data_IF_181475485523
#
_entry.id   IF_181475485523
#
_cell.length_a   1.000
_cell.length_b   1.000
_cell.length_c   1.000
_cell.angle_alpha   90.00
_cell.angle_beta   90.00
_cell.angle_gamma   90.00
#
_symmetry.space_group_name_H-M   'P 1'
#
loop_
_entity.id
_entity.type
_entity.pdbx_description
1 polymer ?
#
# COMPACT_ATOMS: atom_id res chain seq x y z
N UNK A 1 61.42 -10.11 7.63
CA UNK A 1 60.10 -9.09 7.38
C UNK A 1 59.67 -8.84 6.26
N UNK A 2 59.65 -9.84 5.64
CA UNK A 2 58.86 -9.67 4.34
C UNK A 2 56.90 -10.20 4.19
N UNK A 3 57.03 -11.14 5.00
CA UNK A 3 55.74 -11.91 4.62
C UNK A 3 54.76 -11.12 5.74
N UNK A 4 54.87 -10.05 6.61
CA UNK A 4 53.41 -9.60 7.61
C UNK A 4 53.00 -8.51 6.63
N UNK A 5 54.07 -7.42 5.31
CA UNK A 5 54.10 -6.22 4.50
C UNK A 5 52.80 -7.08 3.82
N UNK A 6 53.42 -8.09 2.85
CA UNK A 6 52.51 -8.82 1.88
C UNK A 6 51.02 -9.74 2.11
N UNK A 7 51.11 -9.94 3.70
CA UNK A 7 49.51 -9.75 4.34
C UNK A 7 48.72 -8.59 4.19
N UNK A 8 49.29 -7.32 4.57
CA UNK A 8 49.07 -6.14 4.98
C UNK A 8 48.54 -5.67 3.36
N UNK A 9 49.43 -6.08 2.16
CA UNK A 9 49.19 -5.75 0.95
C UNK A 9 47.57 -6.55 0.60
N UNK A 10 47.45 -7.71 0.99
CA UNK A 10 46.40 -8.62 0.52
C UNK A 10 44.93 -8.36 1.20
N UNK A 11 45.68 -7.71 2.40
CA UNK A 11 43.93 -7.12 3.14
C UNK A 11 43.53 -6.03 2.42
N UNK A 12 44.47 -5.25 2.18
CA UNK A 12 44.31 -3.52 1.76
C UNK A 12 43.69 -3.80 0.22
N UNK A 13 43.77 -5.24 -0.62
CA UNK A 13 43.64 -5.13 -2.19
C UNK A 13 41.93 -5.86 -1.78
N UNK A 14 41.66 -6.63 -0.84
CA UNK A 14 40.70 -7.53 -0.56
C UNK A 14 39.38 -6.87 0.12
N UNK A 15 39.81 -4.79 0.52
CA UNK A 15 39.23 -3.91 1.64
C UNK A 15 38.67 -3.27 -0.21
N UNK A 16 39.23 -3.28 -1.12
CA UNK A 16 39.35 -2.03 -2.03
C UNK A 16 38.74 -2.73 -3.51
N UNK A 17 38.84 -4.40 -3.69
CA UNK A 17 37.93 -5.03 -4.62
C UNK A 17 36.60 -5.61 -4.37
N UNK A 18 36.23 -5.70 -3.17
CA UNK A 18 34.99 -5.92 -2.56
C UNK A 18 34.33 -4.60 -3.28
N UNK A 19 33.46 -5.35 -4.55
CA UNK A 19 32.37 -4.18 -5.05
C UNK A 19 31.67 -3.38 -3.96
N UNK A 20 31.91 -2.38 -3.32
CA UNK A 20 30.38 -2.28 -2.79
C UNK A 20 29.22 -2.66 -3.22
N UNK A 21 28.88 -3.75 -2.77
CA UNK A 21 27.27 -4.02 -2.91
C UNK A 21 26.61 -2.91 -2.92
N UNK A 22 26.32 -1.89 -3.69
CA UNK A 22 25.67 -1.02 -3.32
C UNK A 22 24.20 -0.98 -3.08
N UNK A 23 23.88 -0.56 -1.53
CA UNK A 23 22.74 -1.48 -0.71
C UNK A 23 21.97 -1.91 -1.61
N UNK A 24 21.82 -3.02 -1.69
CA UNK A 24 20.36 -3.49 -1.55
C UNK A 24 19.71 -2.99 -0.83
N UNK A 25 19.44 -1.56 -1.29
CA UNK A 25 18.11 -0.91 -0.34
C UNK A 25 17.25 -1.80 -1.04
N UNK A 26 16.53 -3.06 -0.81
CA UNK A 26 15.08 -3.84 -0.23
C UNK A 26 14.75 -3.00 0.62
N UNK A 27 14.50 -1.80 0.69
CA UNK A 27 13.15 -1.45 1.14
C UNK A 27 12.19 -2.43 0.18
N UNK A 28 12.27 -3.61 0.80
CA UNK A 28 10.84 -4.27 0.15
C UNK A 28 9.51 -3.86 0.90
N UNK A 29 9.13 -2.93 -0.27
CA UNK A 29 7.93 -2.29 -0.22
C UNK A 29 7.13 -3.07 -0.83
N UNK A 30 6.12 -3.75 0.57
CA UNK A 30 4.89 -5.11 0.06
C UNK A 30 4.31 -4.75 -1.27
N UNK A 31 3.85 -3.43 -1.69
CA UNK A 31 3.75 -2.86 -2.96
C UNK A 31 4.74 -2.97 -4.20
N UNK A 32 4.60 -2.92 -5.54
CA UNK A 32 5.67 -3.15 -6.40
C UNK A 32 5.65 -1.80 -6.82
N UNK A 33 4.91 -0.85 -7.18
CA UNK A 33 4.69 0.58 -7.20
C UNK A 33 3.49 1.52 -6.57
N UNK A 34 4.09 2.02 -5.44
CA UNK A 34 3.76 2.88 -4.57
C UNK A 34 2.49 4.04 -5.26
N UNK A 35 2.91 4.62 -6.11
CA UNK A 35 2.56 5.96 -6.98
C UNK A 35 1.67 5.44 -7.84
N UNK A 36 1.37 4.28 -8.50
CA UNK A 36 0.29 3.75 -9.29
C UNK A 36 -0.87 3.49 -7.87
N UNK A 37 -0.72 3.26 -7.19
CA UNK A 37 -1.90 3.48 -5.65
C UNK A 37 -2.11 4.42 -5.39
N UNK A 38 -1.49 5.43 -5.55
CA UNK A 38 -1.78 7.00 -5.41
C UNK A 38 -2.37 7.52 -6.06
N UNK A 39 -2.51 7.20 -7.38
CA UNK A 39 -3.02 7.62 -8.71
C UNK A 39 -4.63 6.95 -8.78
N UNK A 40 -4.36 5.75 -8.63
CA UNK A 40 -6.07 5.07 -8.12
C UNK A 40 -6.40 5.53 -7.01
N UNK A 41 -6.03 6.04 -5.63
CA UNK A 41 -6.91 6.84 -5.11
C UNK A 41 -7.67 7.62 -5.52
N UNK A 42 -6.86 8.74 -5.89
CA UNK A 42 -6.74 10.54 -6.73
C UNK A 42 -8.00 10.31 -7.87
N UNK A 43 -7.56 9.37 -8.71
CA UNK A 43 -8.65 9.10 -9.18
C UNK A 43 -10.23 8.73 -8.82
N UNK A 44 -10.61 7.72 -7.66
CA UNK A 44 -11.38 7.54 -7.10
C UNK A 44 -12.13 8.51 -6.14
N UNK A 45 -11.47 9.89 -5.96
CA UNK A 45 -11.59 10.89 -5.20
C UNK A 45 -12.40 11.87 -6.49
N UNK A 46 -11.32 12.12 -7.25
CA UNK A 46 -12.25 12.92 -8.68
C UNK A 46 -13.01 12.09 -9.01
N UNK A 47 -13.51 11.07 -9.12
CA UNK A 47 -14.91 10.31 -9.25
C UNK A 47 -15.82 10.65 -8.44
N UNK A 48 -15.79 10.46 -7.17
CA UNK A 48 -16.68 11.10 -6.35
C UNK A 48 -17.17 11.95 -6.15
N UNK A 49 -15.85 13.60 -6.37
CA UNK A 49 -16.59 14.99 -6.74
C UNK A 49 -17.22 15.04 -7.73
N UNK A 50 -17.23 14.56 -8.74
CA UNK A 50 -18.12 14.24 -10.04
C UNK A 50 -19.89 14.13 -9.62
N UNK A 51 -19.97 12.82 -8.84
CA UNK A 51 -21.20 12.96 -8.43
C UNK A 51 -21.80 13.66 -7.53
N UNK A 52 -21.32 14.60 -7.11
CA UNK A 52 -22.02 15.91 -5.85
C UNK A 52 -23.45 16.16 -6.70
N UNK A 53 -24.06 16.24 -5.59
CA UNK A 53 -25.52 16.56 -6.65
C UNK A 53 -26.69 16.67 -5.63
N UNK A 54 -27.38 17.51 -5.12
CA UNK A 54 -28.63 18.02 -4.13
C UNK A 54 -29.02 16.96 -3.76
N UNK A 55 -29.34 16.01 -5.20
CA UNK A 55 -30.24 14.46 -4.65
C UNK A 55 -29.47 13.36 -4.71
N UNK A 56 -27.87 13.10 -5.12
CA UNK A 56 -26.80 12.06 -4.75
C UNK A 56 -26.97 12.17 -3.43
N UNK A 57 -26.65 10.62 -2.84
CA UNK A 57 -26.10 10.48 -1.84
C UNK A 57 -24.75 10.64 -1.64
N UNK A 58 -23.55 10.81 -2.60
CA UNK A 58 -22.38 10.87 -2.73
C UNK A 58 -22.22 11.64 -1.43
N UNK A 59 -21.33 11.55 -0.89
CA UNK A 59 -20.83 12.93 -0.18
C UNK A 59 -19.12 13.48 -0.69
N UNK A 60 -18.48 12.55 -1.55
CA UNK A 60 -17.55 13.21 -2.23
C UNK A 60 -16.56 12.54 -1.40
N UNK A 61 -16.66 11.86 -0.31
CA UNK A 61 -15.45 10.47 0.10
C UNK A 61 -16.32 9.21 -0.47
N UNK A 62 -14.99 8.56 -1.69
CA UNK A 62 -15.49 7.59 -2.38
C UNK A 62 -15.42 6.16 -1.70
N UNK A 63 -15.60 5.93 -0.77
CA UNK A 63 -15.33 5.01 0.58
C UNK A 63 -16.92 4.74 1.24
N UNK A 64 -17.37 6.03 1.98
CA UNK A 64 -18.07 6.28 2.25
C UNK A 64 -19.80 6.35 1.18
N UNK A 65 -19.46 6.75 0.64
CA UNK A 65 -20.18 6.69 -0.98
C UNK A 65 -20.80 5.39 -1.39
N UNK A 66 -19.24 4.37 -1.28
CA UNK A 66 -19.48 2.99 -1.53
C UNK A 66 -20.29 1.55 -0.62
N UNK A 67 -20.36 2.17 0.32
CA UNK A 67 -21.53 1.45 1.76
C UNK A 67 -22.46 2.49 2.38
N UNK A 68 -22.84 3.74 2.15
CA UNK A 68 -23.56 4.12 3.13
C UNK A 68 -24.79 4.66 2.23
N UNK A 69 -24.29 5.00 0.86
CA UNK A 69 -25.40 4.54 -0.39
C UNK A 69 -26.06 3.62 -0.80
N UNK A 70 -25.70 2.38 0.35
CA UNK A 70 -26.56 0.67 0.21
C UNK A 70 -27.42 0.87 0.90
N UNK A 71 -28.66 1.37 0.44
CA UNK A 71 -29.89 1.08 1.53
C UNK A 71 -29.93 -0.28 2.12
N UNK A 72 -29.36 -1.35 2.25
CA UNK A 72 -29.60 -2.77 2.67
C UNK A 72 -28.35 -2.28 3.63
N UNK A 73 -27.17 -1.26 3.76
CA UNK A 73 -25.85 -1.35 4.51
C UNK A 73 -26.22 -1.90 6.14
N UNK A 74 -27.33 -1.89 6.32
CA UNK A 74 -27.69 -2.78 8.01
C UNK A 74 -27.31 -4.12 8.04
N UNK A 75 -28.49 -4.87 6.89
CA UNK A 75 -28.57 -6.02 6.85
C UNK A 75 -27.18 -6.61 5.92
N UNK A 76 -26.39 -5.94 5.30
CA UNK A 76 -24.97 -5.93 4.66
C UNK A 76 -23.98 -5.54 5.30
N UNK A 77 -23.62 -5.56 6.46
CA UNK A 77 -22.64 -4.99 7.24
C UNK A 77 -20.98 -4.67 6.34
N UNK A 78 -20.92 -6.49 6.07
CA UNK A 78 -19.76 -7.00 5.35
C UNK A 78 -19.47 -6.33 4.62
N UNK A 79 -20.47 -5.94 3.78
CA UNK A 79 -19.79 -4.55 2.21
C UNK A 79 -18.85 -3.81 2.58
N UNK A 80 -18.93 -3.09 3.44
CA UNK A 80 -17.64 -2.22 4.01
C UNK A 80 -16.41 -2.75 3.22
N UNK A 81 -16.30 -4.05 3.92
CA UNK A 81 -15.00 -4.97 3.80
C UNK A 81 -14.24 -4.98 2.01
N UNK A 82 -15.60 -4.41 0.78
CA UNK A 82 -15.17 -4.32 -0.73
C UNK A 82 -15.00 -2.99 -0.13
N UNK A 83 -14.97 -1.92 0.07
CA UNK A 83 -15.00 -0.56 -0.01
C UNK A 83 -13.90 0.35 0.51
N UNK A 84 -13.13 -0.66 0.65
CA UNK A 84 -11.61 0.04 0.54
C UNK A 84 -10.84 0.48 -0.56
N UNK A 85 -9.62 1.98 -0.17
CA UNK A 85 -9.34 1.76 -1.24
C UNK A 85 -7.47 2.26 -1.17
N UNK A 86 -6.97 2.37 -1.72
CA UNK A 86 -5.39 2.75 -1.55
C UNK A 86 -4.40 1.63 -0.94
N UNK A 87 -3.62 2.04 0.29
CA UNK A 87 -2.72 0.69 0.54
C UNK A 87 -2.93 -0.21 1.78
N UNK A 88 -4.32 -0.23 1.86
CA UNK A 88 -5.35 -0.99 2.59
C UNK A 88 -6.32 -1.69 1.71
N UNK A 89 -6.25 -1.47 0.30
CA UNK A 89 -7.80 -2.02 -0.26
C UNK A 89 -8.27 -3.60 0.02
N UNK A 90 -7.04 -4.25 0.02
CA UNK A 90 -7.13 -5.50 0.46
C UNK A 90 -7.69 -6.41 1.46
N UNK A 91 -7.94 -4.96 2.46
CA UNK A 91 -8.67 -5.56 3.98
C UNK A 91 -10.00 -5.69 4.05
N UNK A 92 -9.83 -7.05 4.35
CA UNK A 92 -11.45 -8.08 4.40
C UNK A 92 -12.01 -8.14 5.76
N UNK A 93 -11.20 -7.94 6.98
CA UNK A 93 -11.44 -7.83 8.41
C UNK A 93 -12.08 -9.11 8.89
N UNK A 94 -13.85 -9.00 9.29
CA UNK A 94 -14.38 -9.92 9.51
C UNK A 94 -15.22 -10.58 8.54
N UNK A 95 -15.31 -9.75 7.18
CA UNK A 95 -15.95 -10.76 6.25
C UNK A 95 -16.13 -11.92 5.55
N UNK A 96 -17.18 -12.75 6.01
CA UNK A 96 -17.49 -13.63 5.76
C UNK A 96 -17.42 -14.68 7.05
N UNK A 97 -17.04 -13.94 8.34
CA UNK A 97 -17.30 -14.07 9.76
C UNK A 97 -18.74 -14.26 10.10
N UNK A 98 -18.60 -14.99 11.05
CA UNK A 98 -20.02 -15.04 12.20
C UNK A 98 -20.09 -13.50 12.37
N UNK A 99 -21.00 -12.73 12.69
CA UNK A 99 -21.37 -11.95 13.76
C UNK A 99 -21.25 -12.04 15.37
N UNK A 100 -20.50 -11.06 15.61
CA UNK A 100 -20.48 -11.44 16.98
C UNK A 100 -21.30 -10.18 18.00
N UNK A 101 -22.25 -10.19 18.39
CA UNK A 101 -23.10 -8.93 19.51
C UNK A 101 -22.81 -9.27 20.69
#
# INVERSE_FOLDING_TARGET
MSKSSDLLMFLFFFSLAVPHLGEVSSSSSPVRNPEAVVEEVHKSINASRRNLGYLSCGTGNPIDDCWRCDPNWNTNRQRLADCAIGFGRDAIGGKRGRIYV
#
